data_IF_704486853086
#
_entry.id   IF_704486853086
#
_cell.length_a   1.000
_cell.length_b   1.000
_cell.length_c   1.000
_cell.angle_alpha   90.00
_cell.angle_beta   90.00
_cell.angle_gamma   90.00
#
_symmetry.space_group_name_H-M   'P 1'
#
loop_
_entity.id
_entity.type
_entity.pdbx_description
1 polymer ?
#
# COMPACT_ATOMS: atom_id res chain seq x y z
N UNK A 1 -19.77 -35.38 75.65
CA UNK A 1 -21.28 -35.20 76.05
C UNK A 1 -21.26 -33.93 75.70
N UNK A 2 -22.50 -34.08 75.08
CA UNK A 2 -23.25 -32.51 74.29
C UNK A 2 -22.89 -31.25 74.22
N UNK A 3 -23.30 -31.14 72.48
CA UNK A 3 -24.30 -30.93 72.03
C UNK A 3 -24.54 -29.69 72.64
N UNK A 4 -24.40 -28.15 71.94
CA UNK A 4 -25.51 -27.65 71.04
C UNK A 4 -25.16 -26.36 70.44
N UNK A 5 -25.37 -25.86 68.94
CA UNK A 5 -25.96 -25.49 68.20
C UNK A 5 -25.51 -23.83 68.26
N UNK A 6 -25.36 -23.57 66.53
CA UNK A 6 -25.69 -22.14 66.16
C UNK A 6 -26.29 -21.22 66.56
N UNK A 7 -26.47 -19.82 66.08
CA UNK A 7 -26.13 -19.35 64.58
C UNK A 7 -25.75 -17.94 64.74
N UNK A 8 -25.26 -17.24 63.61
CA UNK A 8 -24.86 -16.15 63.23
C UNK A 8 -24.86 -15.16 61.92
N UNK A 9 -25.33 -15.03 61.18
CA UNK A 9 -25.00 -14.86 59.70
C UNK A 9 -24.91 -13.69 59.46
N UNK A 10 -23.88 -12.90 59.10
CA UNK A 10 -24.17 -11.58 58.65
C UNK A 10 -23.66 -11.26 57.71
N UNK A 11 -24.70 -10.56 56.58
CA UNK A 11 -23.93 -10.05 55.10
C UNK A 11 -23.78 -8.83 55.14
N UNK A 12 -22.78 -8.04 54.48
CA UNK A 12 -21.92 -6.89 53.93
C UNK A 12 -21.82 -7.11 52.57
N UNK A 13 -22.65 -6.61 51.82
CA UNK A 13 -22.36 -6.52 50.42
C UNK A 13 -21.52 -5.27 49.94
N UNK A 14 -20.56 -5.09 49.34
CA UNK A 14 -19.92 -4.02 48.65
C UNK A 14 -20.47 -4.13 47.27
N UNK A 15 -21.08 -3.32 46.82
CA UNK A 15 -21.45 -3.14 45.51
C UNK A 15 -20.67 -2.20 45.14
N UNK A 16 -19.22 -2.59 44.50
CA UNK A 16 -19.10 -1.98 43.36
C UNK A 16 -19.10 -1.34 42.27
N UNK A 17 -19.52 -0.05 42.12
CA UNK A 17 -19.90 0.72 40.76
C UNK A 17 -18.96 0.43 40.12
N UNK A 18 -18.50 -0.32 39.04
CA UNK A 18 -17.51 -0.29 38.10
C UNK A 18 -18.25 0.50 36.91
N UNK A 19 -17.79 1.84 37.36
CA UNK A 19 -17.79 2.80 36.10
C UNK A 19 -17.12 1.98 34.48
N UNK A 20 -18.20 1.80 33.84
CA UNK A 20 -17.82 1.59 32.35
C UNK A 20 -17.39 2.96 31.77
N UNK A 21 -16.32 2.99 31.36
CA UNK A 21 -15.99 4.30 30.37
C UNK A 21 -15.95 3.34 28.73
N UNK A 22 -17.76 3.97 28.57
CA UNK A 22 -17.67 3.73 26.84
C UNK A 22 -16.67 4.61 26.08
N UNK A 23 -15.53 4.06 25.76
CA UNK A 23 -15.12 4.89 24.94
C UNK A 23 -15.76 4.92 23.51
N UNK A 24 -16.12 5.47 23.16
CA UNK A 24 -16.82 5.79 21.78
C UNK A 24 -15.81 5.79 20.72
N UNK A 25 -14.99 4.77 20.27
CA UNK A 25 -14.40 4.91 19.11
C UNK A 25 -15.47 5.53 18.03
N UNK A 26 -14.41 6.69 17.52
CA UNK A 26 -15.18 7.79 16.96
C UNK A 26 -14.78 6.28 15.49
N UNK A 27 -15.86 5.23 14.53
CA UNK A 27 -15.45 4.74 14.04
C UNK A 27 -15.77 5.23 12.28
N UNK A 28 -14.61 6.25 12.28
CA UNK A 28 -14.79 6.50 10.60
C UNK A 28 -14.32 4.87 9.84
N UNK A 29 -14.63 4.95 8.64
CA UNK A 29 -14.38 3.93 7.57
C UNK A 29 -13.36 3.86 7.84
N UNK A 30 -12.54 2.50 7.77
CA UNK A 30 -11.19 1.90 7.74
C UNK A 30 -10.99 3.27 6.34
N UNK A 31 -9.42 3.49 6.49
CA UNK A 31 -8.76 4.26 5.60
C UNK A 31 -8.40 2.56 4.16
N UNK A 32 -8.40 2.66 3.45
CA UNK A 32 -7.63 2.03 2.43
C UNK A 32 -6.95 2.74 1.25
N UNK A 33 -6.47 1.83 0.61
CA UNK A 33 -5.51 2.26 -0.23
C UNK A 33 -5.40 0.92 -1.43
N UNK A 34 -5.39 1.86 -2.38
CA UNK A 34 -5.59 0.44 -3.18
C UNK A 34 -4.61 0.62 -4.39
N UNK A 35 -3.52 -0.18 -4.64
CA UNK A 35 -2.12 -0.50 -5.69
C UNK A 35 -2.83 -0.88 -7.54
N UNK A 36 -2.84 -0.09 -8.19
CA UNK A 36 -3.58 -0.34 -9.65
C UNK A 36 -1.95 -0.17 -10.50
N UNK A 37 -2.42 -0.42 -12.04
CA UNK A 37 -1.64 -0.14 -13.06
C UNK A 37 -2.58 1.00 -13.32
N UNK A 38 -2.36 0.93 -15.06
CA UNK A 38 -2.99 1.68 -15.90
C UNK A 38 -3.54 0.97 -17.13
N UNK A 39 -4.95 1.25 -17.22
CA UNK A 39 -5.40 0.96 -18.78
C UNK A 39 -4.45 0.99 -19.89
N UNK A 40 -4.97 0.98 -21.48
CA UNK A 40 -4.44 1.38 -22.48
C UNK A 40 -4.64 2.30 -22.83
N UNK A 41 -5.33 3.30 -22.22
CA UNK A 41 -5.43 4.98 -22.29
C UNK A 41 -4.11 5.98 -21.04
N UNK A 42 -3.82 5.13 -20.68
CA UNK A 42 -2.90 5.43 -19.60
C UNK A 42 -2.99 6.19 -18.29
N UNK A 43 -4.51 6.30 -18.34
CA UNK A 43 -4.74 7.07 -17.39
C UNK A 43 -5.82 6.46 -16.41
N UNK A 44 -6.64 5.44 -16.99
CA UNK A 44 -7.68 4.84 -16.19
C UNK A 44 -7.10 4.06 -15.17
N UNK A 45 -7.46 4.20 -13.86
CA UNK A 45 -7.06 2.81 -13.14
C UNK A 45 -7.35 1.26 -13.69
N UNK A 46 -6.32 0.38 -13.41
CA UNK A 46 -6.56 -1.35 -14.25
C UNK A 46 -5.82 -1.70 -12.97
N UNK A 47 -6.45 -3.00 -12.77
CA UNK A 47 -5.46 -4.22 -12.00
C UNK A 47 -3.73 -3.81 -12.17
N UNK A 48 -2.97 -3.91 -11.20
CA UNK A 48 -1.37 -4.12 -11.41
C UNK A 48 -1.06 -5.37 -11.44
N UNK A 49 -1.31 -6.71 -12.72
CA UNK A 49 -1.22 -7.75 -12.62
C UNK A 49 -0.84 -8.27 -13.99
N UNK A 50 -0.26 -9.44 -14.43
CA UNK A 50 0.58 -10.29 -15.31
C UNK A 50 1.26 -9.33 -15.92
N UNK A 51 1.71 -9.56 -17.47
CA UNK A 51 2.91 -8.71 -18.45
C UNK A 51 2.32 -7.04 -18.07
N UNK A 52 3.33 -6.77 -17.80
CA UNK A 52 3.81 -5.03 -18.18
C UNK A 52 4.51 -4.80 -18.62
N UNK A 53 4.09 -3.70 -19.82
CA UNK A 53 5.26 -2.61 -20.81
C UNK A 53 5.92 -2.24 -19.70
N UNK A 54 7.49 -2.15 -19.67
CA UNK A 54 8.06 -1.13 -19.09
C UNK A 54 7.72 0.43 -20.55
N UNK A 55 8.09 1.27 -20.10
CA UNK A 55 7.70 2.95 -19.86
C UNK A 55 9.41 3.73 -20.29
N UNK A 56 9.45 4.14 -21.51
CA UNK A 56 10.64 5.03 -21.09
C UNK A 56 10.41 6.16 -20.50
N UNK A 57 10.74 6.54 -19.56
CA UNK A 57 11.30 7.88 -18.95
C UNK A 57 12.47 8.74 -19.72
N UNK A 58 11.81 10.16 -19.30
CA UNK A 58 12.86 11.05 -19.52
C UNK A 58 13.94 11.60 -19.15
N UNK A 59 14.39 10.50 -18.53
CA UNK A 59 15.91 10.66 -17.91
C UNK A 59 16.78 9.28 -18.26
N UNK A 60 16.08 8.63 -19.45
CA UNK A 60 16.93 7.32 -19.89
C UNK A 60 16.26 6.08 -19.16
N UNK A 61 15.85 6.14 -17.84
CA UNK A 61 15.38 4.82 -17.41
C UNK A 61 13.85 4.22 -18.00
N UNK A 62 13.51 3.30 -17.01
CA UNK A 62 12.31 2.63 -17.27
C UNK A 62 11.54 2.66 -16.19
N UNK A 63 9.92 2.85 -16.34
CA UNK A 63 8.94 2.43 -15.48
C UNK A 63 7.70 1.65 -15.78
N UNK A 64 7.23 1.29 -14.81
CA UNK A 64 5.73 0.66 -14.70
C UNK A 64 4.73 2.55 -14.36
N UNK A 65 3.91 2.09 -15.02
CA UNK A 65 2.99 3.37 -14.31
C UNK A 65 2.15 2.36 -13.09
N UNK A 66 2.13 3.26 -12.22
CA UNK A 66 0.79 2.71 -11.21
C UNK A 66 -0.45 3.57 -10.94
N UNK A 67 -1.23 3.27 -10.37
CA UNK A 67 -2.19 4.56 -9.69
C UNK A 67 -2.77 3.84 -8.05
N UNK A 68 -2.62 5.15 -7.17
CA UNK A 68 -3.40 4.48 -6.35
C UNK A 68 -5.13 5.10 -6.43
N UNK A 69 -5.60 4.33 -5.31
CA UNK A 69 -7.62 4.70 -4.80
C UNK A 69 -7.50 4.59 -3.65
N UNK A 70 -7.90 5.75 -2.96
CA UNK A 70 -7.66 6.01 -1.64
C UNK A 70 -9.21 5.94 -1.05
N UNK A 71 -9.59 5.05 0.17
CA UNK A 71 -10.90 5.06 0.28
C UNK A 71 -10.67 5.65 1.99
N UNK A 72 -11.89 6.57 2.50
CA UNK A 72 -11.76 7.00 3.82
C UNK A 72 -10.72 7.56 4.47
N UNK A 73 -9.84 8.42 3.69
CA UNK A 73 -9.36 8.95 4.25
C UNK A 73 -9.26 10.77 3.84
N UNK A 74 -8.85 11.42 4.94
CA UNK A 74 -9.25 12.91 4.41
C UNK A 74 -8.15 13.58 3.74
N UNK A 75 -9.17 14.49 2.98
CA UNK A 75 -8.72 15.46 2.06
C UNK A 75 -7.04 15.98 2.85
N UNK A 76 -5.91 15.98 2.07
CA UNK A 76 -4.78 16.62 2.38
C UNK A 76 -3.44 15.61 2.04
N UNK A 77 -2.50 16.16 2.35
CA UNK A 77 -1.25 15.65 1.94
C UNK A 77 -0.95 14.51 2.82
N UNK A 78 -0.59 12.71 2.66
CA UNK A 78 -0.03 11.95 3.00
C UNK A 78 1.04 11.68 2.52
N UNK A 79 1.97 10.76 3.57
CA UNK A 79 3.32 10.46 2.74
C UNK A 79 2.65 9.00 2.49
N UNK A 80 3.17 8.70 0.96
CA UNK A 80 3.28 7.24 0.31
C UNK A 80 4.46 6.69 0.31
N UNK A 81 4.87 5.23 0.62
CA UNK A 81 6.14 4.57 0.55
C UNK A 81 5.79 3.42 -0.68
N UNK A 82 6.26 3.44 -1.68
CA UNK A 82 6.19 2.46 -2.57
C UNK A 82 7.43 1.69 -2.77
N UNK A 83 7.17 0.21 -2.25
CA UNK A 83 8.55 -0.32 -3.22
C UNK A 83 8.20 -1.63 -3.94
N UNK A 84 9.36 -2.00 -4.73
CA UNK A 84 9.23 -2.91 -5.46
C UNK A 84 10.43 -3.89 -5.53
N UNK A 85 9.84 -5.28 -4.77
CA UNK A 85 10.79 -6.74 -4.69
C UNK A 85 10.89 -7.54 -6.48
N UNK A 86 11.86 -8.08 -6.23
CA UNK A 86 11.79 -9.36 -7.17
C UNK A 86 11.31 -10.33 -6.39
N UNK A 87 10.66 -11.12 -6.85
CA UNK A 87 9.60 -11.80 -5.91
C UNK A 87 10.87 -13.64 -5.80
N UNK A 88 11.82 -13.55 -6.53
CA UNK A 88 12.53 -15.23 -6.76
C UNK A 88 13.37 -14.60 -5.84
N UNK A 89 14.13 -13.88 -5.35
CA UNK A 89 15.29 -13.51 -3.84
C UNK A 89 14.86 -12.42 -3.32
N UNK A 90 13.80 -11.40 -3.32
CA UNK A 90 13.69 -10.55 -2.29
C UNK A 90 14.04 -9.51 -2.68
N UNK A 91 14.92 -9.21 -3.44
CA UNK A 91 16.07 -8.03 -4.09
C UNK A 91 14.96 -6.85 -3.88
N UNK A 92 15.93 -6.00 -3.23
CA UNK A 92 15.12 -4.45 -3.83
C UNK A 92 14.94 -3.83 -5.28
N UNK A 93 14.47 -3.56 -5.92
CA UNK A 93 14.46 -3.10 -7.52
C UNK A 93 13.96 -1.70 -6.80
N UNK A 94 12.90 -1.30 -6.02
CA UNK A 94 12.60 0.45 -6.37
C UNK A 94 12.11 0.75 -4.43
N UNK A 95 12.66 1.91 -3.83
CA UNK A 95 12.08 2.73 -2.93
C UNK A 95 11.97 4.07 -3.24
N UNK A 96 10.89 3.98 -2.72
CA UNK A 96 10.47 5.64 -3.25
C UNK A 96 9.50 6.13 -1.54
N UNK A 97 9.80 7.31 -1.39
CA UNK A 97 8.66 7.83 -0.75
C UNK A 97 8.03 9.10 -1.30
N UNK A 98 7.21 9.74 -1.50
CA UNK A 98 5.92 10.70 -1.95
C UNK A 98 5.11 11.18 -1.03
N UNK A 99 4.54 12.65 -1.16
CA UNK A 99 3.77 13.38 -0.40
C UNK A 99 3.03 13.08 -1.74
N UNK A 100 1.66 12.65 -1.22
CA UNK A 100 0.23 12.77 -2.39
C UNK A 100 -0.71 13.54 -1.69
N UNK A 101 -1.09 14.58 -2.57
CA UNK A 101 -2.25 15.62 -1.63
C UNK A 101 -3.83 14.70 -2.46
N UNK A 102 -4.24 14.25 -1.49
CA UNK A 102 -5.50 12.98 -1.49
C UNK A 102 -6.77 14.48 -1.65
N UNK A 103 -7.42 14.23 -2.64
CA UNK A 103 -8.56 15.42 -2.54
C UNK A 103 -10.04 14.75 -1.92
N UNK A 104 -10.70 15.70 -2.36
CA UNK A 104 -12.40 15.18 -2.02
C UNK A 104 -12.94 13.24 -2.72
N UNK A 105 -12.85 12.85 -2.26
CA UNK A 105 -13.70 11.66 -2.55
C UNK A 105 -14.86 11.84 -4.05
N UNK A 106 -15.04 10.71 -4.70
CA UNK A 106 -16.11 10.77 -5.68
C UNK A 106 -17.01 10.26 -5.35
N UNK A 107 -18.17 9.97 -5.71
CA UNK A 107 -19.93 9.73 -5.25
C UNK A 107 -19.83 8.01 -4.69
N UNK A 108 -18.38 7.48 -5.27
CA UNK A 108 -18.53 6.53 -4.85
C UNK A 108 -17.42 6.01 -3.15
N UNK A 109 -16.99 7.44 -2.91
CA UNK A 109 -16.25 7.42 -1.40
C UNK A 109 -15.16 7.23 -2.09
N UNK A 110 -14.46 7.23 -3.43
CA UNK A 110 -13.05 6.88 -3.34
C UNK A 110 -12.31 8.11 -4.12
N UNK A 111 -10.86 8.15 -3.75
CA UNK A 111 -10.45 9.41 -4.69
C UNK A 111 -9.37 8.62 -5.16
N UNK A 112 -8.80 9.14 -6.44
CA UNK A 112 -7.95 8.57 -6.98
C UNK A 112 -6.38 9.49 -7.49
N UNK A 113 -5.13 9.32 -7.84
CA UNK A 113 -4.26 9.86 -8.06
C UNK A 113 -4.81 10.38 -9.63
N UNK A 114 -4.95 11.73 -9.65
CA UNK A 114 -5.13 12.01 -11.61
C UNK A 114 -4.05 11.57 -12.32
N UNK A 115 -2.84 11.81 -11.90
CA UNK A 115 -2.09 11.86 -12.89
C UNK A 115 -1.12 9.94 -12.64
N UNK A 116 -0.79 9.07 -13.41
CA UNK A 116 -0.41 7.71 -12.69
C UNK A 116 1.32 8.21 -12.30
N UNK A 117 1.77 7.64 -11.17
CA UNK A 117 3.15 7.55 -10.67
C UNK A 117 4.17 6.58 -11.59
N UNK A 118 5.08 7.01 -11.66
CA UNK A 118 6.27 6.17 -12.13
C UNK A 118 6.58 5.39 -11.25
N UNK A 119 6.58 3.91 -11.25
CA UNK A 119 7.83 3.15 -10.63
C UNK A 119 8.84 2.67 -11.22
N UNK A 120 10.00 3.47 -11.23
CA UNK A 120 11.57 3.11 -11.60
C UNK A 120 12.04 1.90 -11.38
N UNK A 121 11.80 0.93 -12.64
CA UNK A 121 12.52 -0.23 -12.75
C UNK A 121 13.81 -0.33 -13.35
N UNK A 122 14.55 0.79 -13.63
CA UNK A 122 15.70 0.81 -14.58
C UNK A 122 16.40 2.20 -14.80
N UNK A 123 17.54 2.69 -14.45
CA UNK A 123 18.44 1.41 -13.99
C UNK A 123 18.51 0.18 -13.19
N UNK A 124 18.45 -1.27 -13.60
CA UNK A 124 18.45 -1.86 -12.72
C UNK A 124 19.51 -2.19 -11.84
N UNK A 125 19.01 -2.52 -10.23
CA UNK A 125 20.60 -2.61 -9.15
C UNK A 125 21.55 -3.86 -9.49
N UNK A 126 22.49 -3.64 -9.66
CA UNK A 126 23.26 -4.49 -10.03
C UNK A 126 23.55 -6.32 -9.49
N UNK A 127 23.13 -7.00 -10.29
CA UNK A 127 22.73 -8.31 -10.32
C UNK A 127 21.20 -8.80 -10.11
N UNK A 128 20.13 -7.87 -10.08
CA UNK A 128 18.58 -7.64 -10.43
C UNK A 128 18.02 -7.42 -11.50
N UNK A 129 18.06 -8.48 -12.69
CA UNK A 129 17.17 -8.09 -13.99
C UNK A 129 15.48 -8.12 -13.44
N UNK A 130 15.07 -6.88 -13.62
CA UNK A 130 13.98 -6.95 -13.65
C UNK A 130 12.48 -7.31 -14.70
N UNK A 131 13.51 -7.55 -16.25
CA UNK A 131 13.01 -8.20 -17.23
C UNK A 131 12.17 -9.61 -17.01
N UNK A 132 11.14 -9.48 -17.80
CA UNK A 132 10.28 -10.99 -17.54
C UNK A 132 10.27 -11.75 -16.17
N UNK A 133 10.70 -10.87 -14.98
CA UNK A 133 10.59 -11.66 -13.50
C UNK A 133 9.74 -10.99 -12.91
N UNK A 134 8.80 -11.83 -11.91
CA UNK A 134 7.49 -11.35 -11.20
C UNK A 134 8.10 -10.36 -10.39
N UNK A 135 8.03 -8.63 -10.02
CA UNK A 135 8.12 -7.93 -9.02
C UNK A 135 7.00 -7.81 -8.43
N UNK A 136 7.31 -8.10 -6.99
CA UNK A 136 6.24 -7.73 -5.82
C UNK A 136 6.68 -6.27 -5.73
N UNK A 137 5.09 -5.20 -5.78
CA UNK A 137 4.68 -3.89 -6.28
C UNK A 137 4.14 -3.89 -4.68
N UNK A 138 4.77 -3.05 -3.36
CA UNK A 138 3.75 -2.55 -2.37
C UNK A 138 3.96 -0.93 -2.32
N UNK A 139 2.72 -0.56 -1.45
CA UNK A 139 2.15 0.79 -1.17
C UNK A 139 1.98 0.94 -0.03
N UNK A 140 2.36 1.88 1.03
CA UNK A 140 2.08 1.94 2.51
C UNK A 140 1.69 3.21 2.61
N UNK A 141 0.69 4.04 2.84
CA UNK A 141 0.55 5.30 3.26
C UNK A 141 0.89 5.64 4.47
N UNK A 142 1.79 6.33 5.08
CA UNK A 142 2.50 6.52 6.05
C UNK A 142 1.55 8.29 6.95
N UNK A 143 1.60 7.86 8.28
CA UNK A 143 1.16 8.93 9.25
C UNK A 143 2.26 10.08 9.02
N UNK A 144 1.86 11.18 10.47
CA UNK A 144 3.03 11.83 10.56
C UNK A 144 4.36 11.01 11.44
N UNK A 145 3.91 10.22 12.09
CA UNK A 145 5.01 9.06 13.24
C UNK A 145 5.89 8.38 12.28
N UNK A 146 5.35 8.07 10.54
CA UNK A 146 5.78 7.18 9.82
C UNK A 146 5.59 5.92 10.15
N UNK A 147 4.37 5.51 10.56
CA UNK A 147 3.87 4.47 10.63
C UNK A 147 2.57 4.04 9.48
N UNK A 148 2.74 2.87 9.32
CA UNK A 148 1.83 2.42 8.02
C UNK A 148 0.31 2.78 8.59
N UNK A 149 -0.76 3.29 8.19
CA UNK A 149 -2.23 3.57 8.32
C UNK A 149 -2.67 2.80 6.84
N UNK A 150 -2.36 2.34 6.00
CA UNK A 150 -2.86 1.64 5.04
C UNK A 150 -1.70 0.88 4.29
N UNK A 151 -2.12 -0.54 3.46
CA UNK A 151 -1.46 -0.73 2.71
C UNK A 151 -2.23 -1.58 1.90
N UNK A 152 -1.47 -1.74 0.30
CA UNK A 152 -1.87 -2.75 -0.35
C UNK A 152 -0.51 -3.53 -1.31
N UNK A 153 -0.82 -4.49 -2.38
CA UNK A 153 0.26 -4.88 -2.69
C UNK A 153 -0.63 -5.45 -4.20
N UNK A 154 0.80 -5.49 -5.03
CA UNK A 154 0.28 -6.48 -6.68
C UNK A 154 1.57 -6.95 -6.80
N UNK A 155 1.41 -8.24 -7.85
CA UNK A 155 2.42 -8.76 -8.50
C UNK A 155 2.58 -8.78 -9.97
N UNK A 156 3.48 -8.09 -10.84
CA UNK A 156 3.57 -7.74 -12.18
C UNK A 156 4.85 -8.31 -12.68
N UNK A 157 4.75 -8.52 -14.00
CA UNK A 157 5.75 -9.05 -14.64
C UNK A 157 6.23 -7.59 -15.64
N UNK A 158 7.23 -7.08 -15.45
CA UNK A 158 7.78 -6.24 -16.23
C UNK A 158 8.56 -6.63 -17.56
N UNK A 159 7.81 -6.25 -18.90
CA UNK A 159 8.80 -6.60 -20.06
C UNK A 159 8.91 -5.38 -21.12
N UNK A 160 10.57 -5.29 -21.46
CA UNK A 160 10.78 -4.44 -21.80
C UNK A 160 9.94 -3.96 -23.68
N UNK A 161 9.68 -2.99 -23.96
CA UNK A 161 9.00 -2.76 -25.19
C UNK A 161 8.97 -2.86 -26.12
N UNK A 162 8.65 -3.37 -27.32
CA UNK A 162 8.95 -3.42 -28.46
C UNK A 162 9.58 -2.20 -29.47
N UNK A 163 10.31 -2.40 -30.51
CA UNK A 163 10.60 -0.73 -30.97
C UNK A 163 12.02 -0.73 -31.00
N UNK A 164 12.01 0.66 -31.01
CA UNK A 164 13.66 1.51 -31.17
C UNK A 164 14.37 1.27 -29.90
N UNK A 165 13.66 1.33 -28.56
CA UNK A 165 13.64 1.29 -27.03
C UNK A 165 14.45 0.12 -26.87
N UNK A 166 13.92 -1.52 -27.61
CA UNK A 166 14.11 -2.64 -27.07
C UNK A 166 15.12 -2.90 -26.34
N UNK A 167 16.39 -2.68 -27.31
CA UNK A 167 17.99 -3.06 -27.11
C UNK A 167 18.63 -2.17 -25.65
N UNK A 168 18.13 -0.76 -25.40
CA UNK A 168 18.73 -0.27 -24.99
C UNK A 168 17.80 -0.24 -23.37
N UNK A 169 16.72 -0.96 -22.95
CA UNK A 169 15.81 -1.90 -22.33
C UNK A 169 16.37 -2.33 -21.79
N UNK A 170 17.05 -3.87 -22.59
CA UNK A 170 16.85 -4.95 -22.70
C UNK A 170 18.77 -4.91 -21.86
N UNK A 171 19.47 -4.04 -22.07
CA UNK A 171 21.00 -3.95 -21.68
C UNK A 171 20.88 -3.21 -19.94
N UNK A 172 19.65 -2.01 -20.10
CA UNK A 172 19.76 -1.45 -18.38
C UNK A 172 19.09 -2.13 -17.46
N UNK A 173 18.09 -2.97 -18.20
CA UNK A 173 16.74 -3.43 -16.58
C UNK A 173 17.64 -5.06 -16.71
N UNK A 174 18.62 -5.66 -16.95
CA UNK A 174 19.01 -6.21 -16.88
C UNK A 174 19.83 -7.06 -15.59
N UNK A 175 20.14 -5.84 -15.20
CA UNK A 175 21.04 -5.92 -14.02
C UNK A 175 22.87 -6.32 -13.88
#
# INVERSE_FOLDING_TARGET
MEEVVRPGRGRFGIVGAAALVVVTAACGPPSEVQLGGVAEDGVTFAPLEGDQPLVPGSQGGFHVWVKLRFTGFEPGKHTVQRTARRTRDERLVLTTRTGIAVGEPDASGTWETPDPLPSFMCPAPIGVSVIDEPIRFEVEVLDEAGQAVAHDGAVATPHCPEGEQAQFCQQICSG
#
